data_IF_447187232033
#
_entry.id   IF_447187232033
#
_cell.length_a   1.000
_cell.length_b   1.000
_cell.length_c   1.000
_cell.angle_alpha   90.00
_cell.angle_beta   90.00
_cell.angle_gamma   90.00
#
_symmetry.space_group_name_H-M   'P 1'
#
loop_
_entity.id
_entity.type
_entity.pdbx_description
1 polymer ?
#
# COMPACT_ATOMS: atom_id res chain seq x y z
N UNK A 1 1.67 -11.93 14.06
CA UNK A 1 0.75 -11.97 13.44
C UNK A 1 0.41 -13.13 12.41
N UNK A 2 1.52 -13.80 12.16
CA UNK A 2 1.65 -14.90 10.89
C UNK A 2 1.13 -14.48 9.68
N UNK A 3 2.11 -13.36 9.30
CA UNK A 3 1.99 -12.87 7.95
C UNK A 3 2.92 -13.61 6.89
N UNK A 4 2.71 -13.71 5.76
CA UNK A 4 3.35 -14.59 4.53
C UNK A 4 3.78 -13.17 3.74
N UNK A 5 5.20 -13.80 2.58
CA UNK A 5 5.58 -12.64 1.67
C UNK A 5 4.29 -12.09 0.87
N UNK A 6 3.39 -12.77 0.44
CA UNK A 6 2.30 -12.31 -0.22
C UNK A 6 1.41 -11.01 -0.53
N UNK A 7 1.87 -10.50 -1.23
CA UNK A 7 2.05 -8.50 -1.23
C UNK A 7 0.13 -8.55 -1.27
N UNK A 8 -0.67 -9.27 -1.63
CA UNK A 8 -2.12 -9.03 -2.24
C UNK A 8 -2.74 -7.96 -1.71
N UNK A 9 -2.27 -8.14 0.03
CA UNK A 9 -2.89 -6.30 0.71
C UNK A 9 -2.70 -4.99 0.13
N UNK A 10 -1.51 -4.95 0.03
CA UNK A 10 -0.88 -4.14 -1.32
C UNK A 10 -1.70 -3.61 -2.55
N UNK A 11 -2.12 -3.91 -3.20
CA UNK A 11 -2.97 -4.16 -4.63
C UNK A 11 -4.39 -4.11 -3.83
N UNK A 12 -5.00 -5.24 -3.07
CA UNK A 12 -6.33 -4.43 -1.95
C UNK A 12 -6.29 -3.45 -1.92
N UNK A 13 -5.41 -2.66 -1.31
CA UNK A 13 -5.65 -1.14 -0.57
C UNK A 13 -5.72 -0.43 -1.97
N UNK A 14 -5.08 -0.19 -2.82
CA UNK A 14 -4.80 0.39 -3.73
C UNK A 14 -5.99 0.36 -4.35
N UNK A 15 -6.27 -0.75 -4.69
CA UNK A 15 -7.34 -1.10 -5.78
C UNK A 15 -8.56 -0.41 -5.05
N UNK A 16 -8.93 -0.65 -4.05
CA UNK A 16 -10.56 -0.76 -3.21
C UNK A 16 -10.18 1.26 -2.74
N UNK A 17 -9.17 2.33 -3.23
CA UNK A 17 -9.14 3.68 -3.22
C UNK A 17 -9.16 3.37 -1.79
N UNK A 18 -8.38 3.32 -0.75
CA UNK A 18 -8.88 2.93 0.60
C UNK A 18 -8.17 4.54 1.91
N UNK A 19 -6.82 4.67 0.84
CA UNK A 19 -6.76 6.08 1.07
C UNK A 19 -5.16 5.58 2.51
N UNK A 20 -5.31 4.62 3.11
CA UNK A 20 -4.31 3.97 4.26
C UNK A 20 -4.47 2.52 4.13
N UNK A 21 -2.83 2.04 4.87
CA UNK A 21 -2.95 0.42 4.93
C UNK A 21 -1.75 0.11 6.07
N UNK A 22 -2.17 -0.71 7.25
CA UNK A 22 -1.84 -1.28 8.03
C UNK A 22 -0.86 -2.38 7.58
N UNK A 23 0.63 -2.68 7.25
CA UNK A 23 1.05 -3.84 7.39
C UNK A 23 2.65 -4.25 7.98
N UNK A 24 2.39 -3.92 9.27
CA UNK A 24 3.41 -3.99 10.32
C UNK A 24 4.77 -2.63 10.30
N UNK A 25 5.47 -2.86 11.23
CA UNK A 25 6.84 -2.20 11.35
C UNK A 25 7.34 -2.35 9.50
N UNK A 26 8.39 -1.31 8.90
CA UNK A 26 9.52 -1.38 8.30
C UNK A 26 10.65 -2.81 8.38
N UNK A 27 10.27 -3.89 8.83
CA UNK A 27 11.27 -4.49 9.53
C UNK A 27 11.00 -5.73 9.09
N UNK A 28 11.56 -7.00 8.99
CA UNK A 28 10.89 -8.25 8.48
C UNK A 28 10.44 -8.48 6.53
N UNK A 29 11.22 -9.37 6.30
CA UNK A 29 10.64 -9.64 4.88
C UNK A 29 9.20 -9.83 4.33
N UNK A 30 8.55 -10.37 5.42
CA UNK A 30 6.91 -10.40 4.99
C UNK A 30 6.09 -9.00 5.15
N UNK A 31 6.33 -8.15 5.59
CA UNK A 31 6.30 -6.74 6.17
C UNK A 31 6.72 -6.11 4.43
N UNK A 32 8.09 -5.90 4.43
CA UNK A 32 8.63 -5.36 3.48
C UNK A 32 8.17 -5.52 2.17
N UNK A 33 7.54 -6.75 1.48
CA UNK A 33 6.69 -7.18 0.43
C UNK A 33 5.81 -6.53 0.34
N UNK A 34 4.94 -5.60 1.21
CA UNK A 34 3.94 -5.00 1.22
C UNK A 34 4.18 -3.78 0.78
N UNK A 35 5.14 -3.25 1.30
CA UNK A 35 5.84 -1.94 1.13
C UNK A 35 6.31 -1.47 -0.24
N UNK A 36 7.32 -2.75 -0.60
CA UNK A 36 7.85 -2.86 -2.05
C UNK A 36 6.98 -2.78 -2.88
N UNK A 37 5.77 -3.83 -2.61
CA UNK A 37 4.67 -3.75 -3.70
C UNK A 37 4.09 -2.19 -4.00
N UNK A 38 3.67 -1.54 -2.86
CA UNK A 38 3.26 -0.60 -3.08
C UNK A 38 4.03 1.05 -3.60
N UNK A 39 5.33 0.55 -3.39
CA UNK A 39 6.23 1.39 -4.10
C UNK A 39 6.13 1.29 -5.91
N UNK A 40 6.17 -0.02 -5.88
CA UNK A 40 6.08 -0.57 -7.58
C UNK A 40 4.96 -0.24 -8.27
N UNK A 41 3.66 -0.07 -7.56
CA UNK A 41 2.18 -0.01 -8.06
C UNK A 41 2.48 1.83 -8.08
N UNK A 42 3.24 2.55 -7.55
CA UNK A 42 3.11 4.15 -7.19
C UNK A 42 4.07 4.36 -8.67
N UNK A 43 5.06 3.58 -8.56
CA UNK A 43 6.14 3.94 -10.47
C UNK A 43 5.12 3.20 -11.44
N UNK A 44 4.27 2.10 -11.37
CA UNK A 44 3.66 1.85 -12.32
C UNK A 44 2.44 2.41 -12.35
N UNK A 45 1.63 3.46 -12.03
CA UNK A 45 1.08 4.30 -12.51
C UNK A 45 1.60 5.66 -12.33
N UNK A 46 2.66 5.67 -12.15
CA UNK A 46 3.13 7.67 -12.97
C UNK A 46 1.95 8.22 -12.18
N UNK A 47 1.87 9.32 -12.78
CA UNK A 47 0.94 10.61 -12.55
C UNK A 47 -0.36 10.55 -12.41
N UNK A 48 -0.93 9.11 -12.42
CA UNK A 48 -2.38 8.52 -12.57
C UNK A 48 -2.73 8.52 -11.15
N UNK A 49 -1.35 8.31 -10.14
CA UNK A 49 -1.68 8.17 -8.89
C UNK A 49 -1.42 9.05 -7.87
N UNK A 50 -1.80 9.05 -6.66
CA UNK A 50 -1.88 10.40 -5.69
C UNK A 50 -2.09 9.69 -4.87
N UNK A 51 -0.79 10.35 -3.64
CA UNK A 51 -0.54 10.12 -2.39
C UNK A 51 -1.46 10.78 -1.44
N UNK A 52 -2.26 10.09 -0.77
CA UNK A 52 -3.28 10.70 0.01
C UNK A 52 -3.41 11.83 1.43
N UNK A 53 -1.61 11.79 1.70
CA UNK A 53 -1.24 12.48 2.77
C UNK A 53 -2.03 12.55 4.14
N UNK A 54 -2.80 13.72 4.54
CA UNK A 54 -3.60 14.13 5.61
C UNK A 54 -5.19 13.83 5.24
N UNK A 55 -5.43 13.52 3.91
CA UNK A 55 -6.90 13.59 3.73
C UNK A 55 -6.55 11.81 3.75
N UNK A 56 -6.31 10.85 4.32
CA UNK A 56 -6.27 9.43 4.17
C UNK A 56 -7.46 8.86 5.01
N UNK A 57 -8.41 9.55 5.25
CA UNK A 57 -9.71 9.10 6.31
C UNK A 57 -10.70 9.28 4.80
N UNK A 58 -10.50 10.31 4.40
CA UNK A 58 -11.49 11.24 3.26
C UNK A 58 -11.01 10.74 1.81
N UNK A 59 -9.90 9.94 1.55
CA UNK A 59 -9.56 9.88 0.41
C UNK A 59 -10.57 9.28 -0.69
N UNK A 60 -11.43 9.76 -1.17
CA UNK A 60 -11.96 9.46 -2.24
C UNK A 60 -11.68 9.97 -3.60
N UNK A 61 -11.53 9.90 -4.61
CA UNK A 61 -11.57 10.62 -5.96
C UNK A 61 -12.90 10.72 -6.33
#
# INVERSE_FOLDING_TARGET
SGETEDSFIADLSVGLDTGQIKTGAPARSERLAKYNQLIRIEEELGDKAVYPGRDFRTHRK
#
